data_IF_517233615508
#
_entry.id   IF_517233615508
#
_cell.length_a   1.000
_cell.length_b   1.000
_cell.length_c   1.000
_cell.angle_alpha   90.00
_cell.angle_beta   90.00
_cell.angle_gamma   90.00
#
_symmetry.space_group_name_H-M   'P 1'
#
loop_
_entity.id
_entity.type
_entity.pdbx_description
1 polymer ?
#
# COMPACT_ATOMS: atom_id res chain seq x y z
N UNK A 1 12.71 -16.42 18.39
CA UNK A 1 12.39 -17.02 17.18
C UNK A 1 11.89 -15.94 16.39
N UNK A 2 12.82 -15.23 15.49
CA UNK A 2 12.50 -14.01 15.08
C UNK A 2 11.50 -14.09 13.77
N UNK A 3 9.84 -14.41 13.88
CA UNK A 3 9.25 -14.65 12.59
C UNK A 3 10.03 -13.55 11.56
N UNK A 4 10.47 -14.45 10.54
CA UNK A 4 10.38 -13.19 9.29
C UNK A 4 9.06 -12.74 8.55
N UNK A 5 8.43 -11.57 9.02
CA UNK A 5 7.01 -10.98 8.27
C UNK A 5 7.20 -10.94 6.87
N UNK A 6 6.52 -11.82 6.35
CA UNK A 6 6.85 -12.11 4.72
C UNK A 6 5.75 -10.95 4.14
N UNK A 7 6.01 -9.86 3.71
CA UNK A 7 4.99 -9.11 2.87
C UNK A 7 3.50 -9.65 2.00
N UNK A 8 4.19 -10.88 1.57
CA UNK A 8 2.81 -11.65 0.82
C UNK A 8 2.50 -12.08 1.69
N UNK A 9 2.44 -12.63 2.74
CA UNK A 9 1.35 -13.18 3.73
C UNK A 9 0.70 -12.00 4.46
N UNK A 10 1.05 -11.25 4.64
CA UNK A 10 0.35 -10.05 5.33
C UNK A 10 -0.43 -9.49 4.06
N UNK A 11 0.08 -9.35 3.23
CA UNK A 11 -0.90 -8.53 1.91
C UNK A 11 -2.57 -9.39 2.06
N UNK A 12 -1.91 -11.00 2.12
CA UNK A 12 -2.85 -11.74 1.69
C UNK A 12 -3.96 -12.20 3.07
N UNK A 13 -3.59 -11.68 3.96
CA UNK A 13 -4.30 -11.33 5.47
C UNK A 13 -4.56 -9.86 5.51
N UNK A 14 -4.32 -9.11 5.10
CA UNK A 14 -4.93 -7.59 4.97
C UNK A 14 -6.35 -7.78 4.23
N UNK A 15 -6.27 -8.40 2.86
CA UNK A 15 -7.07 -8.51 1.99
C UNK A 15 -8.08 -9.28 2.44
N UNK A 16 -8.18 -10.57 3.39
CA UNK A 16 -9.45 -11.35 4.10
C UNK A 16 -9.70 -9.86 5.32
N UNK A 17 -9.06 -9.72 6.18
CA UNK A 17 -9.65 -9.28 7.16
C UNK A 17 -9.86 -7.68 7.36
N UNK A 18 -8.63 -6.86 6.77
CA UNK A 18 -8.72 -5.82 6.46
C UNK A 18 -9.85 -4.99 5.35
N UNK A 19 -9.44 -3.45 5.30
CA UNK A 19 -10.09 -2.65 4.16
C UNK A 19 -9.00 -2.10 3.18
N UNK A 20 -8.82 -2.57 2.01
CA UNK A 20 -8.08 -1.65 0.98
C UNK A 20 -8.45 -0.88 -0.10
N UNK A 21 -7.75 -0.07 -0.57
CA UNK A 21 -8.14 0.80 -2.05
C UNK A 21 -7.42 0.37 -3.04
N UNK A 22 -7.76 0.06 -3.98
CA UNK A 22 -7.05 -0.09 -5.15
C UNK A 22 -6.61 0.71 -6.11
N UNK A 23 -5.68 1.35 -6.34
CA UNK A 23 -5.53 2.95 -7.79
C UNK A 23 -4.77 3.71 -6.93
N UNK A 24 -3.99 4.78 -7.55
CA UNK A 24 -3.60 5.52 -7.23
C UNK A 24 -4.23 7.23 -6.78
N UNK A 25 -5.27 7.14 -7.95
CA UNK A 25 -6.11 8.26 -7.92
C UNK A 25 -6.87 8.17 -6.49
N UNK A 26 -7.48 7.06 -6.24
CA UNK A 26 -8.55 6.86 -5.07
C UNK A 26 -7.70 6.48 -3.99
N UNK A 27 -6.60 6.19 -3.47
CA UNK A 27 -5.64 6.29 -2.38
C UNK A 27 -5.18 8.06 -2.70
N UNK A 28 -5.22 8.81 -3.56
CA UNK A 28 -4.53 9.79 -2.98
C UNK A 28 -5.81 10.89 -2.62
N UNK A 29 -7.00 10.55 -2.91
CA UNK A 29 -8.35 11.10 -2.73
C UNK A 29 -8.54 10.58 -1.38
N UNK A 30 -8.44 9.52 -0.64
CA UNK A 30 -8.63 8.97 0.58
C UNK A 30 -7.43 9.53 1.53
N UNK A 31 -6.22 9.43 0.85
CA UNK A 31 -5.39 10.32 1.84
C UNK A 31 -5.67 11.91 2.04
N UNK A 32 -6.31 12.31 1.16
CA UNK A 32 -6.11 13.67 1.56
C UNK A 32 -8.08 13.83 2.50
N UNK A 33 -8.48 12.66 2.83
CA UNK A 33 -9.72 12.32 3.71
C UNK A 33 -8.94 12.04 5.11
N UNK A 34 -8.11 11.92 5.20
CA UNK A 34 -7.16 11.19 6.46
C UNK A 34 -7.59 9.55 6.46
N UNK A 35 -8.16 8.94 5.48
CA UNK A 35 -8.85 7.67 5.86
C UNK A 35 -7.65 6.67 5.55
N UNK A 36 -6.40 6.80 5.09
CA UNK A 36 -5.51 6.05 4.95
C UNK A 36 -4.62 5.76 5.95
N UNK A 37 -4.22 4.78 6.84
CA UNK A 37 -3.03 4.20 7.40
C UNK A 37 -1.80 4.09 7.15
N UNK A 38 -1.56 3.53 6.03
CA UNK A 38 -0.33 3.02 5.17
C UNK A 38 -0.53 3.29 3.73
N UNK A 39 0.82 3.01 2.83
CA UNK A 39 0.52 2.84 1.03
C UNK A 39 1.19 2.27 0.76
N UNK A 40 0.90 1.08 -0.24
CA UNK A 40 1.67 0.02 -0.66
C UNK A 40 1.91 0.85 -2.34
N UNK A 41 3.30 0.90 -2.59
CA UNK A 41 3.25 1.32 -3.88
C UNK A 41 4.22 0.13 -5.07
N UNK A 42 4.12 0.02 -6.18
CA UNK A 42 4.43 -0.85 -7.41
C UNK A 42 5.87 -0.16 -7.70
N UNK A 43 7.09 -0.95 -7.99
CA UNK A 43 8.33 -0.49 -8.32
C UNK A 43 7.61 0.05 -9.85
N UNK A 44 6.86 -0.11 -10.46
CA UNK A 44 6.49 0.19 -11.75
C UNK A 44 5.51 1.37 -11.95
N UNK A 45 5.32 2.11 -10.64
CA UNK A 45 4.29 3.32 -10.68
C UNK A 45 4.79 4.54 -11.53
N UNK A 46 4.46 4.93 -12.50
CA UNK A 46 4.60 6.42 -12.84
C UNK A 46 5.29 7.57 -11.94
N UNK A 47 6.30 8.11 -12.14
CA UNK A 47 7.06 8.90 -11.52
C UNK A 47 6.35 9.90 -11.09
N UNK A 48 4.85 10.95 -11.95
CA UNK A 48 4.01 11.79 -11.29
C UNK A 48 3.05 11.42 -10.83
N UNK A 49 2.53 10.22 -10.30
CA UNK A 49 2.00 9.49 -9.57
C UNK A 49 2.48 9.19 -7.99
N UNK A 50 3.78 8.60 -7.85
CA UNK A 50 4.46 7.97 -7.03
C UNK A 50 4.65 9.64 -6.58
N UNK A 51 5.35 10.55 -7.10
CA UNK A 51 5.58 12.11 -6.56
C UNK A 51 3.91 12.80 -5.70
N UNK A 52 3.28 13.23 -6.16
CA UNK A 52 2.10 12.85 -5.26
C UNK A 52 1.39 12.30 -4.66
N UNK A 53 1.70 11.25 -4.17
CA UNK A 53 1.63 10.27 -3.52
C UNK A 53 2.38 10.65 -1.78
N UNK A 54 4.00 10.75 -2.48
CA UNK A 54 4.66 10.71 -1.81
C UNK A 54 4.69 12.31 -1.27
N UNK A 55 4.09 13.02 -1.64
CA UNK A 55 3.77 14.47 -1.00
C UNK A 55 2.75 14.81 -0.24
N UNK A 56 1.34 13.88 -0.35
CA UNK A 56 0.11 13.59 0.12
C UNK A 56 0.47 12.97 1.90
N UNK A 57 1.43 12.09 1.14
CA UNK A 57 1.91 10.98 2.28
C UNK A 57 2.72 11.75 3.36
N UNK A 58 3.28 12.32 3.01
CA UNK A 58 4.25 13.49 4.18
C UNK A 58 3.34 13.87 4.85
N UNK A 59 2.77 14.82 4.23
CA UNK A 59 1.70 16.08 4.58
C UNK A 59 0.65 15.06 5.82
N UNK A 60 0.04 14.25 5.79
CA UNK A 60 -0.65 13.11 6.31
C UNK A 60 0.13 12.51 7.27
N UNK A 61 1.94 12.39 7.76
CA UNK A 61 2.07 11.33 8.10
C UNK A 61 2.09 9.78 7.82
N UNK A 62 1.60 9.52 6.50
CA UNK A 62 1.13 8.28 7.01
C UNK A 62 2.32 7.68 5.78
N UNK A 63 2.48 6.12 6.54
CA UNK A 63 3.95 5.27 6.38
C UNK A 63 3.61 4.99 4.68
N UNK A 64 4.85 4.56 3.99
CA UNK A 64 5.00 4.27 2.64
C UNK A 64 5.67 2.81 2.55
N UNK A 65 5.13 1.79 1.87
CA UNK A 65 5.86 0.63 1.59
C UNK A 65 6.38 0.90 -0.03
N UNK A 66 7.39 0.52 -0.25
CA UNK A 66 7.57 0.09 -1.90
C UNK A 66 7.87 -1.16 -2.12
N UNK A 67 6.71 -1.82 -2.64
CA UNK A 67 7.18 -3.31 -3.26
C UNK A 67 8.38 -2.94 -4.62
N UNK A 68 9.08 -4.09 -4.18
CA UNK A 68 10.09 -4.62 -5.34
C UNK A 68 9.86 -4.64 -6.83
N UNK A 69 8.68 -5.60 -6.51
CA UNK A 69 8.00 -6.02 -7.42
C UNK A 69 6.76 -5.37 -8.75
N UNK A 70 6.85 -6.14 -9.76
CA UNK A 70 5.92 -5.05 -10.56
C UNK A 70 4.48 -5.30 -10.53
N UNK A 71 3.65 -4.23 -10.61
CA UNK A 71 1.99 -4.12 -10.71
C UNK A 71 1.78 -5.30 -10.67
N UNK A 72 2.02 -6.16 -12.15
CA UNK A 72 1.41 -7.26 -12.36
C UNK A 72 1.33 -8.35 -11.45
N UNK A 73 2.27 -8.35 -10.62
CA UNK A 73 2.83 -9.71 -9.45
C UNK A 73 2.06 -8.92 -7.91
N UNK A 74 2.14 -7.39 -8.17
CA UNK A 74 1.06 -6.74 -6.78
C UNK A 74 -0.68 -7.17 -7.08
N UNK A 75 -0.75 -6.92 -8.16
CA UNK A 75 -2.44 -7.54 -8.42
C UNK A 75 -2.98 -8.72 -8.50
N UNK A 76 -1.94 -9.63 -8.94
CA UNK A 76 -1.69 -10.94 -8.53
C UNK A 76 -1.44 -11.42 -7.15
N UNK A 77 -1.29 -10.67 -6.16
CA UNK A 77 -1.27 -10.77 -4.70
C UNK A 77 -1.87 -10.29 -4.22
N UNK A 78 -2.25 -9.40 -5.03
CA UNK A 78 -4.25 -8.69 -4.80
C UNK A 78 -5.65 -9.33 -4.90
N UNK A 79 -5.47 -10.76 -5.48
CA UNK A 79 -6.34 -11.78 -6.30
C UNK A 79 -6.98 -10.42 -7.09
N UNK A 80 -6.76 -9.38 -7.80
CA UNK A 80 -7.28 -8.87 -8.85
C UNK A 80 -6.57 -9.58 -10.48
N UNK A 81 -7.40 -9.79 -11.49
CA UNK A 81 -6.96 -9.94 -12.95
C UNK A 81 -6.74 -8.78 -13.72
N UNK A 82 -6.43 -7.27 -12.92
CA UNK A 82 -5.72 -6.03 -13.52
C UNK A 82 -4.59 -5.50 -12.59
N UNK A 83 -3.78 -5.20 -13.29
CA UNK A 83 -2.53 -4.61 -12.88
C UNK A 83 -2.18 -3.80 -11.87
N UNK A 84 -2.34 -3.55 -10.47
CA UNK A 84 -2.70 -2.64 -9.69
C UNK A 84 -1.09 -1.84 -9.42
N UNK A 85 -1.23 -0.63 -9.45
CA UNK A 85 0.01 0.26 -9.09
C UNK A 85 0.60 0.63 -7.99
N UNK A 86 -0.81 0.62 -7.21
CA UNK A 86 -0.78 1.37 -5.76
C UNK A 86 -2.24 0.64 -4.81
N UNK A 87 -2.07 0.41 -3.52
CA UNK A 87 -3.00 0.03 -2.78
C UNK A 87 -3.09 1.12 -1.27
N UNK A 88 -3.85 1.45 -1.28
CA UNK A 88 -4.38 2.05 -0.14
C UNK A 88 -4.77 1.28 1.05
N UNK A 89 -4.36 1.18 2.14
CA UNK A 89 -4.80 0.56 3.31
C UNK A 89 -5.14 1.60 4.60
N UNK A 90 -6.91 1.46 4.38
CA UNK A 90 -8.00 1.90 5.40
C UNK A 90 -8.03 1.22 6.85
N UNK A 91 -7.99 -0.18 6.58
CA UNK A 91 -8.04 -0.79 7.57
C UNK A 91 -6.99 -2.19 7.59
N UNK A 92 -5.81 -2.00 8.57
CA UNK A 92 -4.69 -3.23 8.52
C UNK A 92 -5.58 -4.45 9.15
N UNK A 93 -6.59 -4.54 9.64
CA UNK A 93 -7.54 -5.92 10.57
C UNK A 93 -6.42 -6.63 11.39
N UNK A 94 -6.13 -7.76 11.24
CA UNK A 94 -5.53 -8.67 11.97
C UNK A 94 -3.83 -8.71 10.96
N UNK A 95 -3.66 -7.76 9.86
CA UNK A 95 -2.47 -7.53 9.05
C UNK A 95 -1.35 -7.17 9.95
N UNK A 96 0.13 -7.21 10.30
CA UNK A 96 1.08 -6.20 10.53
C UNK A 96 2.01 -5.77 9.46
N UNK A 97 1.25 -5.14 8.28
CA UNK A 97 1.26 -4.40 7.34
C UNK A 97 2.28 -3.05 7.45
N UNK A 98 1.65 -2.65 8.73
CA UNK A 98 1.96 -1.34 8.79
C UNK A 98 3.33 -1.26 9.27
N UNK A 99 3.95 -2.75 10.76
CA UNK A 99 5.18 -2.36 10.61
C UNK A 99 6.56 -2.56 9.51
N UNK A 100 5.94 -3.48 8.64
CA UNK A 100 6.92 -2.74 6.91
C UNK A 100 7.42 -1.43 6.28
N UNK A 101 5.45 -0.98 6.70
CA UNK A 101 6.00 0.56 6.08
C UNK A 101 6.43 1.47 6.56
N UNK A 102 7.53 1.74 5.98
CA UNK A 102 8.54 3.01 6.36
C UNK A 102 7.91 3.93 6.29
N UNK A 103 8.61 5.51 7.91
CA UNK A 103 8.13 6.64 7.84
C UNK A 103 8.30 7.67 6.42
N UNK A 104 7.65 8.31 5.69
CA UNK A 104 8.46 9.28 5.19
C UNK A 104 8.92 10.14 5.90
N UNK A 105 10.35 10.44 6.27
CA UNK A 105 10.96 11.04 7.09
C UNK A 105 11.53 12.43 5.56
#
# INVERSE_FOLDING_TARGET
>A
MSQQISFESELKTLLKTGKVIFGARRTIKSLKLGKIKAVIIASTLRTDLKADILYYSKISGVPIYEYPGSGWELGTLAGKPFMVSTIGVENEGDSKILQLAKPVS
#
